data_IF_958376845037
#
_entry.id   IF_958376845037
#
_cell.length_a   1.000
_cell.length_b   1.000
_cell.length_c   1.000
_cell.angle_alpha   90.00
_cell.angle_beta   90.00
_cell.angle_gamma   90.00
#
_symmetry.space_group_name_H-M   'P 1'
#
loop_
_entity.id
_entity.type
_entity.pdbx_description
1 polymer ?
#
# COMPACT_ATOMS: atom_id res chain seq x y z
N UNK A 1 -55.86 5.08 21.62
CA UNK A 1 -54.28 5.19 22.66
C UNK A 1 -53.28 4.91 22.18
N UNK A 2 -52.91 6.11 22.04
CA UNK A 2 -51.10 6.07 21.29
C UNK A 2 -49.94 5.67 22.49
N UNK A 3 -49.50 4.71 21.77
CA UNK A 3 -48.59 3.74 22.71
C UNK A 3 -47.03 4.98 22.89
N UNK A 4 -46.35 5.83 23.96
CA UNK A 4 -45.28 6.28 23.67
C UNK A 4 -44.13 6.04 23.58
N UNK A 5 -43.12 5.90 22.34
CA UNK A 5 -41.76 5.64 22.11
C UNK A 5 -41.13 5.46 23.61
N UNK A 6 -40.28 4.79 24.31
CA UNK A 6 -39.13 4.84 24.47
C UNK A 6 -38.07 5.85 24.01
N UNK A 7 -37.68 6.40 25.38
CA UNK A 7 -36.94 7.56 25.30
C UNK A 7 -35.17 7.28 24.85
N UNK A 8 -35.13 5.95 25.11
CA UNK A 8 -33.91 5.09 24.68
C UNK A 8 -33.83 5.16 22.85
N UNK A 9 -34.90 4.31 22.54
CA UNK A 9 -34.93 4.15 21.15
C UNK A 9 -35.39 5.43 20.11
N UNK A 10 -35.68 6.84 20.76
CA UNK A 10 -35.99 8.12 20.24
C UNK A 10 -34.07 8.43 19.94
N UNK A 11 -33.64 8.65 21.17
CA UNK A 11 -32.31 8.50 21.40
C UNK A 11 -31.17 8.00 20.27
N UNK A 12 -31.35 6.49 20.13
CA UNK A 12 -30.72 5.85 19.16
C UNK A 12 -30.98 6.13 17.90
N UNK A 13 -32.07 6.40 17.32
CA UNK A 13 -32.67 6.58 15.92
C UNK A 13 -32.68 8.28 15.84
N UNK A 14 -32.12 9.45 16.68
CA UNK A 14 -31.57 10.08 16.28
C UNK A 14 -29.83 10.15 16.32
N UNK A 15 -29.34 9.35 16.86
CA UNK A 15 -27.92 9.42 16.99
C UNK A 15 -27.59 8.29 15.25
N UNK A 16 -27.94 7.02 14.74
CA UNK A 16 -28.14 7.00 13.47
C UNK A 16 -28.33 7.95 12.51
N UNK A 17 -29.79 8.84 12.87
CA UNK A 17 -30.16 9.69 11.60
C UNK A 17 -28.54 10.78 11.17
N UNK A 18 -28.46 11.08 12.16
CA UNK A 18 -27.12 11.81 12.52
C UNK A 18 -25.49 11.84 11.77
N UNK A 19 -25.54 10.24 11.86
CA UNK A 19 -24.62 9.55 11.79
C UNK A 19 -24.88 9.12 9.97
N UNK A 20 -25.69 8.79 9.69
CA UNK A 20 -26.56 8.95 8.22
C UNK A 20 -26.19 9.84 7.37
N UNK A 21 -26.54 10.96 8.09
CA UNK A 21 -26.52 12.51 6.94
C UNK A 21 -25.35 12.58 7.09
N UNK A 22 -24.50 12.72 8.24
CA UNK A 22 -22.96 12.83 8.29
C UNK A 22 -22.02 12.54 7.10
N UNK A 23 -22.62 10.75 7.15
CA UNK A 23 -21.95 9.77 5.75
C UNK A 23 -22.41 10.34 4.54
N UNK A 24 -23.60 10.83 4.41
CA UNK A 24 -24.09 11.32 3.20
C UNK A 24 -23.75 12.43 2.97
N UNK A 25 -23.57 13.73 3.50
CA UNK A 25 -23.03 14.50 3.59
C UNK A 25 -21.11 14.14 2.92
N UNK A 26 -20.63 13.47 3.70
CA UNK A 26 -19.02 13.24 3.41
C UNK A 26 -19.59 12.66 2.30
N UNK A 27 -20.03 11.80 1.44
CA UNK A 27 -19.93 10.74 0.45
C UNK A 27 -20.11 12.09 -0.78
N UNK A 28 -21.03 12.74 -0.46
CA UNK A 28 -21.61 13.70 -1.46
C UNK A 28 -20.37 15.15 -1.65
N UNK A 29 -19.27 15.17 -0.28
CA UNK A 29 -18.32 16.42 -0.58
C UNK A 29 -17.54 16.01 -1.31
N UNK A 30 -17.33 14.00 -0.89
CA UNK A 30 -15.96 13.18 -1.44
C UNK A 30 -16.46 13.50 -3.39
N UNK A 31 -17.70 12.68 -3.58
CA UNK A 31 -18.07 12.80 -5.13
C UNK A 31 -17.72 14.11 -5.93
N UNK A 32 -18.11 14.97 -4.80
CA UNK A 32 -17.83 16.67 -5.96
C UNK A 32 -16.53 17.21 -6.17
N UNK A 33 -15.65 16.53 -4.65
CA UNK A 33 -14.28 16.89 -4.98
C UNK A 33 -13.41 15.67 -6.01
N UNK A 34 -13.86 14.45 -5.84
CA UNK A 34 -13.31 13.87 -6.76
C UNK A 34 -13.52 14.87 -8.46
N UNK A 35 -15.32 14.90 -8.50
CA UNK A 35 -15.14 15.63 -9.92
C UNK A 35 -14.74 16.52 -10.03
N UNK A 36 -14.50 17.50 -9.49
CA UNK A 36 -13.52 18.79 -9.73
C UNK A 36 -12.34 18.55 -9.59
N UNK A 37 -11.82 17.35 -9.05
CA UNK A 37 -10.14 17.43 -9.10
C UNK A 37 -10.25 16.61 -10.81
N UNK A 38 -11.09 15.57 -11.16
CA UNK A 38 -11.27 15.02 -12.56
C UNK A 38 -11.02 16.15 -13.76
N UNK A 39 -12.03 17.19 -13.63
CA UNK A 39 -12.05 18.47 -14.47
C UNK A 39 -11.09 19.53 -14.39
N UNK A 40 -9.93 19.56 -13.62
CA UNK A 40 -9.06 20.55 -12.97
C UNK A 40 -7.36 19.74 -13.24
N UNK A 41 -7.58 18.86 -13.15
CA UNK A 41 -6.03 17.92 -13.06
C UNK A 41 -5.85 16.79 -14.19
N UNK A 42 -5.24 16.82 -15.11
CA UNK A 42 -4.83 15.89 -16.49
C UNK A 42 -3.75 15.41 -15.34
N UNK A 43 -3.33 15.46 -14.95
CA UNK A 43 -1.83 14.31 -14.12
C UNK A 43 -3.15 13.26 -13.96
N UNK A 44 -4.17 13.73 -12.57
CA UNK A 44 -5.20 12.91 -12.23
C UNK A 44 -5.93 12.18 -13.31
N UNK A 45 -6.31 12.41 -14.35
CA UNK A 45 -7.09 11.73 -14.76
C UNK A 45 -6.30 11.03 -15.91
N UNK A 46 -4.77 11.27 -16.23
CA UNK A 46 -4.15 9.97 -16.33
C UNK A 46 -3.61 8.87 -15.21
N UNK A 47 -3.59 9.33 -14.35
CA UNK A 47 -3.85 8.10 -12.84
C UNK A 47 -4.83 7.27 -13.09
N UNK A 48 -5.82 7.99 -13.05
CA UNK A 48 -7.15 7.56 -12.85
C UNK A 48 -7.59 6.56 -14.53
N UNK A 49 -7.06 7.28 -15.48
CA UNK A 49 -7.25 6.22 -17.02
C UNK A 49 -6.38 5.09 -17.04
N UNK A 50 -4.94 4.81 -15.94
CA UNK A 50 -4.19 3.94 -16.32
C UNK A 50 -4.71 2.96 -15.25
N UNK A 51 -5.44 2.98 -14.23
CA UNK A 51 -5.81 2.12 -12.75
C UNK A 51 -7.48 1.57 -13.15
N UNK A 52 -7.72 2.56 -13.88
CA UNK A 52 -9.39 2.31 -13.66
C UNK A 52 -10.17 2.97 -15.20
N UNK A 53 -9.51 2.13 -16.50
CA UNK A 53 -10.38 3.03 -17.54
C UNK A 53 -11.57 3.15 -17.65
N UNK A 54 -12.55 1.94 -16.83
CA UNK A 54 -13.58 2.19 -16.70
C UNK A 54 -14.77 3.14 -16.64
N UNK A 55 -13.79 3.85 -15.35
CA UNK A 55 -13.94 5.15 -14.56
C UNK A 55 -13.94 6.37 -15.21
N UNK A 56 -12.86 6.70 -16.30
CA UNK A 56 -12.62 7.69 -17.28
C UNK A 56 -13.36 7.72 -18.31
N UNK A 57 -13.96 6.06 -18.98
CA UNK A 57 -14.78 6.33 -19.96
C UNK A 57 -15.75 6.25 -19.62
N UNK A 58 -16.67 6.43 -18.09
CA UNK A 58 -17.45 6.54 -18.05
C UNK A 58 -17.92 8.17 -18.00
N UNK A 59 -16.39 8.93 -16.73
CA UNK A 59 -16.62 10.37 -17.15
C UNK A 59 -16.69 10.57 -18.41
N UNK A 60 -16.00 10.51 -19.44
CA UNK A 60 -16.25 10.79 -20.90
C UNK A 60 -17.95 10.57 -21.72
N UNK A 61 -18.29 9.62 -21.64
CA UNK A 61 -19.68 9.05 -21.53
C UNK A 61 -20.32 10.03 -21.52
N UNK A 62 -20.86 10.38 -19.80
CA UNK A 62 -21.21 11.40 -19.74
C UNK A 62 -20.87 12.92 -19.72
N UNK A 63 -19.57 13.33 -20.21
CA UNK A 63 -19.45 14.72 -21.25
C UNK A 63 -19.78 14.68 -22.35
N UNK A 64 -19.95 13.11 -23.10
CA UNK A 64 -20.56 13.36 -24.88
C UNK A 64 -22.30 13.57 -24.51
N UNK A 65 -23.06 13.11 -23.35
CA UNK A 65 -24.22 13.33 -23.16
C UNK A 65 -24.97 14.81 -23.09
N UNK A 66 -23.61 15.16 -22.06
CA UNK A 66 -24.05 16.84 -22.30
C UNK A 66 -23.59 17.62 -22.71
N UNK A 67 -22.28 17.90 -23.18
CA UNK A 67 -21.82 18.87 -24.27
C UNK A 67 -20.65 17.79 -25.22
N UNK A 68 -21.19 17.34 -26.38
CA UNK A 68 -20.56 16.36 -27.09
C UNK A 68 -19.16 16.81 -27.61
N UNK A 69 -19.33 18.47 -27.79
CA UNK A 69 -18.15 19.01 -28.61
C UNK A 69 -17.13 19.22 -27.39
N UNK A 70 -17.35 19.77 -26.51
CA UNK A 70 -16.18 19.74 -25.31
C UNK A 70 -15.68 18.59 -24.73
N UNK A 71 -16.59 17.77 -24.79
CA UNK A 71 -16.37 16.38 -24.58
C UNK A 71 -14.91 15.58 -25.25
N UNK A 72 -15.32 15.87 -26.67
CA UNK A 72 -14.56 15.32 -28.27
C UNK A 72 -13.32 15.98 -27.46
N UNK A 73 -13.11 17.22 -27.24
CA UNK A 73 -11.78 18.17 -27.35
C UNK A 73 -11.24 17.80 -25.87
N UNK A 74 -11.81 17.49 -24.93
CA UNK A 74 -10.98 17.44 -23.65
C UNK A 74 -10.63 15.83 -23.76
N UNK A 75 -11.13 14.81 -24.34
CA UNK A 75 -10.70 13.32 -24.65
C UNK A 75 -9.47 13.22 -25.83
N UNK A 76 -9.37 14.21 -26.86
CA UNK A 76 -8.43 14.16 -27.76
C UNK A 76 -7.07 15.30 -26.78
N UNK A 77 -7.08 16.14 -26.34
CA UNK A 77 -5.85 16.89 -25.72
C UNK A 77 -5.85 15.91 -24.18
N UNK A 78 -6.81 14.79 -23.86
CA UNK A 78 -6.06 13.90 -22.69
C UNK A 78 -5.49 13.10 -23.53
N UNK A 79 -5.53 12.21 -24.26
CA UNK A 79 -5.00 11.40 -25.55
C UNK A 79 -3.56 11.79 -25.61
N UNK A 80 -3.64 13.04 -26.44
CA UNK A 80 -2.11 13.07 -26.64
C UNK A 80 -1.23 13.55 -25.43
N UNK A 81 -1.46 14.28 -24.05
CA UNK A 81 -0.58 13.79 -22.88
C UNK A 81 -0.69 12.25 -22.59
N UNK A 82 -1.77 11.59 -22.53
CA UNK A 82 -1.39 10.20 -22.35
C UNK A 82 -0.12 9.38 -23.65
N UNK A 83 -0.64 9.88 -24.71
CA UNK A 83 1.11 9.04 -25.18
C UNK A 83 2.00 9.64 -25.19
N UNK A 84 2.75 11.47 -24.34
CA UNK A 84 3.32 11.97 -24.56
C UNK A 84 4.19 11.10 -23.08
N UNK A 85 3.37 11.03 -22.20
CA UNK A 85 3.54 10.72 -20.69
C UNK A 85 3.95 8.95 -20.76
N UNK A 86 3.57 8.01 -21.78
CA UNK A 86 3.85 7.18 -21.72
C UNK A 86 5.59 6.54 -22.87
N UNK A 87 5.38 7.62 -23.39
CA UNK A 87 6.66 7.93 -23.99
C UNK A 87 7.71 7.95 -23.69
N UNK A 88 7.55 8.51 -22.60
CA UNK A 88 8.31 9.56 -21.43
C UNK A 88 8.84 8.29 -20.61
N UNK A 89 7.73 7.20 -20.50
CA UNK A 89 8.03 6.35 -19.29
C UNK A 89 8.28 5.35 -19.96
N UNK A 90 8.38 5.00 -21.07
CA UNK A 90 9.12 3.80 -22.19
C UNK A 90 10.57 4.07 -21.87
N UNK A 91 10.58 4.86 -22.17
CA UNK A 91 12.42 5.70 -22.57
C UNK A 91 13.18 5.01 -20.93
N UNK A 92 12.33 5.15 -19.52
CA UNK A 92 13.03 4.55 -18.42
C UNK A 92 12.61 2.60 -18.44
N UNK A 93 11.67 2.53 -18.68
CA UNK A 93 11.64 1.23 -18.55
C UNK A 93 12.69 0.53 -19.84
N UNK A 94 13.08 0.38 -21.17
CA UNK A 94 13.71 0.27 -22.13
C UNK A 94 15.23 0.28 -21.72
N UNK A 95 15.66 1.50 -21.24
CA UNK A 95 16.96 1.92 -20.29
C UNK A 95 17.09 0.77 -19.30
N UNK A 96 16.27 0.54 -18.58
CA UNK A 96 16.09 -0.22 -17.06
C UNK A 96 16.26 -1.25 -17.48
N UNK A 97 15.57 -2.07 -18.84
CA UNK A 97 15.75 -3.49 -19.06
C UNK A 97 16.98 -3.98 -19.46
N UNK A 98 17.47 -2.35 -20.55
CA UNK A 98 18.96 -2.70 -21.26
C UNK A 98 19.75 -2.59 -19.94
N UNK A 99 20.15 -1.81 -18.63
CA UNK A 99 20.76 -1.85 -18.08
C UNK A 99 20.36 -3.03 -17.04
N UNK A 100 19.65 -3.75 -16.96
CA UNK A 100 19.05 -4.99 -15.96
C UNK A 100 19.72 -6.61 -16.77
N UNK A 101 19.46 -6.23 -18.53
CA UNK A 101 20.70 -6.72 -19.23
C UNK A 101 21.98 -6.83 -19.19
N UNK A 102 22.27 -5.57 -19.00
CA UNK A 102 23.91 -5.38 -18.83
C UNK A 102 24.41 -6.02 -17.45
N UNK A 103 23.37 -5.73 -16.34
CA UNK A 103 24.14 -6.04 -14.80
C UNK A 103 24.03 -7.64 -14.83
N UNK A 104 23.30 -8.33 -15.78
CA UNK A 104 22.58 -9.78 -15.31
C UNK A 104 24.13 -10.83 -15.22
N UNK A 105 24.41 -10.87 -14.31
CA UNK A 105 25.33 -11.62 -14.01
C UNK A 105 25.65 -13.21 -14.88
N UNK A 106 27.11 -13.10 -15.77
CA UNK A 106 27.71 -14.15 -16.99
C UNK A 106 27.21 -15.40 -15.78
N UNK A 107 26.50 -16.14 -16.56
CA UNK A 107 26.43 -17.53 -16.58
C UNK A 107 27.74 -18.88 -15.41
N UNK A 108 29.41 -17.69 -15.74
CA UNK A 108 29.90 -18.53 -14.78
C UNK A 108 30.29 -17.56 -13.18
N UNK A 109 29.89 -16.61 -13.00
CA UNK A 109 29.38 -15.39 -12.04
C UNK A 109 28.79 -16.84 -10.88
N UNK A 110 27.35 -16.96 -11.95
CA UNK A 110 26.24 -17.56 -10.84
C UNK A 110 26.94 -18.50 -10.37
N UNK A 111 27.48 -19.40 -11.70
CA UNK A 111 28.32 -20.95 -10.87
C UNK A 111 29.03 -20.98 -9.76
N UNK A 112 29.94 -19.62 -9.56
CA UNK A 112 30.79 -19.16 -8.68
C UNK A 112 29.72 -19.10 -7.10
N UNK A 113 29.10 -17.89 -7.37
CA UNK A 113 27.78 -17.67 -6.12
C UNK A 113 27.05 -18.59 -5.71
N UNK A 114 26.72 -19.84 -6.54
CA UNK A 114 26.21 -21.17 -6.49
C UNK A 114 26.87 -22.33 -5.38
N UNK A 115 28.18 -22.32 -5.92
CA UNK A 115 28.99 -23.46 -5.58
C UNK A 115 30.02 -22.39 -4.39
N UNK A 116 30.15 -21.10 -3.75
CA UNK A 116 31.08 -20.74 -2.20
C UNK A 116 29.41 -20.88 -1.56
N UNK A 117 28.20 -20.62 -1.39
CA UNK A 117 27.37 -20.36 -0.56
C UNK A 117 27.30 -21.86 0.25
N UNK A 118 27.05 -22.65 -0.49
CA UNK A 118 27.16 -24.29 0.27
C UNK A 118 28.45 -25.02 0.60
N UNK A 119 29.20 -24.19 1.03
CA UNK A 119 30.48 -25.09 0.82
C UNK A 119 31.19 -24.71 2.68
N UNK A 120 30.51 -23.57 3.16
CA UNK A 120 31.02 -23.52 4.40
C UNK A 120 30.19 -23.87 5.74
N UNK A 121 30.97 -25.04 6.16
CA UNK A 121 29.69 -26.47 7.09
C UNK A 121 29.32 -25.03 8.50
N UNK A 122 30.09 -24.07 8.63
CA UNK A 122 29.10 -23.34 9.82
C UNK A 122 28.27 -22.65 9.12
N UNK A 123 27.85 -22.18 7.80
CA UNK A 123 26.68 -21.51 7.75
C UNK A 123 25.72 -22.62 7.38
N UNK A 124 25.38 -24.03 7.09
CA UNK A 124 25.22 -24.90 7.06
C UNK A 124 24.29 -25.17 8.21
N UNK A 125 25.36 -25.43 9.29
CA UNK A 125 24.56 -25.73 10.59
C UNK A 125 23.63 -24.40 10.93
N UNK A 126 24.21 -23.34 10.73
CA UNK A 126 23.24 -22.43 11.06
C UNK A 126 21.96 -22.63 10.42
N UNK A 127 21.71 -22.98 9.23
CA UNK A 127 20.77 -22.79 8.69
C UNK A 127 20.03 -23.80 8.90
N UNK A 128 20.43 -25.53 9.21
CA UNK A 128 20.20 -26.23 10.18
C UNK A 128 18.81 -25.84 11.31
N UNK A 129 20.03 -25.14 12.09
CA UNK A 129 19.22 -24.32 13.55
C UNK A 129 18.41 -23.67 13.42
N UNK A 130 18.14 -22.72 12.29
CA UNK A 130 16.77 -21.82 12.03
C UNK A 130 16.21 -22.44 11.61
N UNK A 131 15.83 -23.56 10.74
CA UNK A 131 14.88 -24.67 10.38
C UNK A 131 14.09 -25.55 11.21
N UNK A 132 15.03 -25.82 12.03
CA UNK A 132 14.71 -26.49 13.71
C UNK A 132 13.52 -25.33 14.20
N UNK A 133 14.52 -24.44 14.78
CA UNK A 133 13.56 -23.40 15.66
C UNK A 133 12.21 -22.76 15.00
N UNK A 134 12.47 -22.76 13.04
CA UNK A 134 11.34 -22.61 12.54
C UNK A 134 9.83 -23.53 12.62
N UNK A 135 10.74 -24.84 12.57
CA UNK A 135 9.61 -26.12 12.74
C UNK A 135 8.97 -26.00 14.06
N UNK A 136 9.71 -25.90 15.11
CA UNK A 136 9.76 -25.65 16.57
C UNK A 136 8.52 -25.04 16.95
N UNK A 137 9.09 -23.61 16.15
CA UNK A 137 7.92 -22.68 16.13
C UNK A 137 6.53 -22.81 15.42
N UNK A 138 6.54 -23.49 14.32
CA UNK A 138 5.65 -23.77 13.60
C UNK A 138 4.57 -25.03 14.54
N UNK A 139 5.35 -25.68 14.88
CA UNK A 139 4.11 -26.49 15.88
C UNK A 139 3.95 -26.41 17.23
N UNK A 140 4.47 -25.18 17.76
CA UNK A 140 3.83 -24.65 18.91
C UNK A 140 2.65 -23.83 18.67
N UNK A 141 1.51 -24.17 19.36
CA UNK A 141 -0.11 -23.11 19.08
C UNK A 141 0.18 -21.95 19.87
N UNK A 142 1.22 -21.75 20.76
CA UNK A 142 0.97 -20.38 21.22
C UNK A 142 1.69 -19.49 20.48
N UNK A 143 1.56 -18.66 20.01
CA UNK A 143 2.25 -17.34 19.94
C UNK A 143 3.53 -16.38 20.85
N UNK A 144 4.47 -16.35 20.11
CA UNK A 144 5.45 -15.69 21.11
C UNK A 144 5.94 -14.41 21.77
N UNK A 145 4.89 -13.73 21.57
CA UNK A 145 4.90 -12.75 22.55
C UNK A 145 3.95 -12.78 23.45
N UNK A 146 3.56 -14.20 23.97
CA UNK A 146 2.71 -14.45 25.26
C UNK A 146 3.94 -14.34 26.17
N UNK A 147 4.98 -14.52 25.76
CA UNK A 147 6.12 -15.10 26.76
C UNK A 147 6.74 -13.78 27.14
N UNK A 148 6.30 -13.56 28.10
CA UNK A 148 6.39 -12.21 29.40
C UNK A 148 7.57 -13.28 30.33
N UNK A 149 8.95 -13.52 30.28
CA UNK A 149 9.98 -12.93 31.52
C UNK A 149 9.58 -14.56 32.11
N UNK A 150 10.24 -15.94 31.51
CA UNK A 150 10.45 -16.72 32.59
C UNK A 150 12.58 -17.31 32.58
N UNK A 151 12.55 -16.61 31.52
CA UNK A 151 14.57 -16.91 30.97
C UNK A 151 15.23 -16.01 31.51
N UNK A 152 15.05 -15.29 31.86
CA UNK A 152 16.51 -14.30 32.61
C UNK A 152 16.67 -14.61 34.11
N UNK A 153 17.31 -15.74 34.32
CA UNK A 153 18.23 -15.71 35.47
C UNK A 153 19.54 -16.44 34.93
N UNK A 154 20.50 -15.77 35.30
CA UNK A 154 21.70 -15.97 34.93
C UNK A 154 22.42 -15.16 33.46
N UNK A 155 22.14 -13.79 33.32
CA UNK A 155 23.29 -13.04 32.97
C UNK A 155 23.87 -12.26 34.27
N UNK A 156 24.71 -12.28 34.46
CA UNK A 156 25.82 -11.45 35.47
C UNK A 156 26.32 -10.03 34.70
N UNK A 157 25.65 -8.92 35.39
CA UNK A 157 25.59 -7.54 35.37
C UNK A 157 26.97 -7.17 35.14
N UNK A 158 27.67 -6.49 33.74
CA UNK A 158 28.46 -5.26 34.51
C UNK A 158 28.18 -3.45 33.96
N UNK A 159 28.06 -3.03 35.15
CA UNK A 159 28.15 -1.90 35.88
C UNK A 159 27.94 -0.78 34.70
N UNK A 160 26.58 -0.08 34.79
CA UNK A 160 26.51 0.95 34.83
C UNK A 160 27.57 2.27 35.34
N UNK A 161 27.84 3.45 34.38
CA UNK A 161 28.27 4.60 35.19
C UNK A 161 27.42 5.20 35.57
N UNK A 162 27.34 5.69 36.97
CA UNK A 162 26.87 6.75 37.14
C UNK A 162 27.58 8.30 37.19
N UNK A 163 26.03 9.01 36.11
CA UNK A 163 26.73 10.42 36.46
C UNK A 163 26.72 11.47 37.48
N UNK A 164 27.64 11.79 37.46
CA UNK A 164 27.72 12.41 39.03
C UNK A 164 27.83 14.07 38.13
N UNK A 165 26.49 14.94 39.21
CA UNK A 165 26.87 15.68 39.95
C UNK A 165 26.95 17.17 39.45
N UNK A 166 26.09 17.82 39.29
CA UNK A 166 25.73 19.38 38.64
C UNK A 166 26.16 20.01 40.43
N UNK A 167 26.92 20.23 40.32
CA UNK A 167 27.10 21.72 41.31
C UNK A 167 28.41 22.68 41.21
#
# INVERSE_FOLDING_TARGET
>A
MIRKLPKSWVRFGLKVGIAGAVLELTALGGTYLFWKKLNTDQAFRYRIGSNYPAVLEGYYKIGDYWDPEKSLESRKFDQEFFAKAVKDNTSFTTIGYVLMKLTEPTPEKLREIHGTKYKDPEVRKRNELILKKLKESAERKDPVYLQQSTDSTNQSNPQQPTKREII
#
